data_IF_446442054363
#
_entry.id   IF_446442054363
#
_cell.length_a   1.000
_cell.length_b   1.000
_cell.length_c   1.000
_cell.angle_alpha   90.00
_cell.angle_beta   90.00
_cell.angle_gamma   90.00
#
_symmetry.space_group_name_H-M   'P 1'
#
loop_
_entity.id
_entity.type
_entity.pdbx_description
1 polymer ?
#
# COMPACT_ATOMS: atom_id res chain seq x y z
N UNK A 1 -23.84 -8.40 74.23
CA UNK A 1 -23.53 -8.77 73.12
C UNK A 1 -23.27 -8.74 72.27
N UNK A 2 -21.64 -7.49 71.93
CA UNK A 2 -21.80 -6.31 71.06
C UNK A 2 -20.31 -6.65 71.32
N UNK A 3 -19.58 -8.10 70.69
CA UNK A 3 -18.06 -7.12 70.69
C UNK A 3 -17.36 -8.18 69.51
N UNK A 4 -18.37 -8.68 68.33
CA UNK A 4 -18.12 -9.20 67.50
C UNK A 4 -18.05 -8.43 65.76
N UNK A 5 -18.49 -7.21 66.17
CA UNK A 5 -18.24 -6.20 65.16
C UNK A 5 -17.21 -5.72 64.72
N UNK A 6 -15.99 -5.86 65.56
CA UNK A 6 -14.62 -4.53 65.57
C UNK A 6 -13.71 -5.14 64.20
N UNK A 7 -13.80 -6.55 64.69
CA UNK A 7 -12.73 -7.95 64.26
C UNK A 7 -13.40 -8.12 62.50
N UNK A 8 -14.54 -7.87 61.98
CA UNK A 8 -14.78 -7.96 60.37
C UNK A 8 -14.47 -7.17 59.89
N UNK A 9 -14.15 -5.86 60.61
CA UNK A 9 -14.00 -4.10 59.21
C UNK A 9 -12.41 -4.25 59.51
N UNK A 10 -11.38 -4.89 60.43
CA UNK A 10 -10.05 -5.12 60.29
C UNK A 10 -9.38 -5.93 59.45
N UNK A 11 -10.53 -7.65 59.28
CA UNK A 11 -9.61 -8.17 57.94
C UNK A 11 -9.80 -7.58 57.12
N UNK A 12 -11.12 -6.83 56.46
CA UNK A 12 -11.52 -6.43 55.02
C UNK A 12 -10.12 -5.21 54.90
N UNK A 13 -9.77 -4.47 55.28
CA UNK A 13 -8.54 -3.49 55.06
C UNK A 13 -7.12 -3.82 54.76
N UNK A 14 -6.89 -5.32 54.94
CA UNK A 14 -5.30 -5.81 54.79
C UNK A 14 -5.48 -6.80 53.24
N UNK A 15 -6.86 -6.73 52.38
CA UNK A 15 -7.14 -7.57 51.34
C UNK A 15 -6.42 -6.56 49.71
N UNK A 16 -5.82 -5.02 50.42
CA UNK A 16 -6.36 -3.88 49.28
C UNK A 16 -4.58 -3.66 49.17
N UNK A 17 -3.87 -4.58 48.93
CA UNK A 17 -2.55 -3.91 48.86
C UNK A 17 -1.36 -4.79 48.22
N UNK A 18 -2.13 -5.54 47.75
CA UNK A 18 -1.85 -7.25 47.16
C UNK A 18 -2.05 -7.38 45.56
N UNK A 19 -2.48 -5.81 44.54
CA UNK A 19 -2.14 -5.81 43.40
C UNK A 19 -1.97 -5.11 42.65
N UNK A 20 -0.46 -4.46 42.53
CA UNK A 20 -0.04 -3.36 41.65
C UNK A 20 1.17 -4.01 41.55
N UNK A 21 1.41 -4.96 40.41
CA UNK A 21 2.87 -5.47 39.62
C UNK A 21 1.99 -4.96 38.30
N UNK A 22 2.89 -3.49 37.77
CA UNK A 22 2.75 -3.10 36.93
C UNK A 22 4.11 -3.65 35.95
N UNK A 23 3.57 -4.53 35.68
CA UNK A 23 5.00 -5.37 34.53
C UNK A 23 4.59 -4.36 33.76
N UNK A 24 5.37 -3.58 33.38
CA UNK A 24 5.91 -2.88 32.33
C UNK A 24 6.09 -3.50 31.11
N UNK A 25 5.86 -4.12 30.47
CA UNK A 25 5.98 -4.45 28.95
C UNK A 25 7.35 -3.34 28.88
N UNK A 26 8.27 -3.16 28.87
CA UNK A 26 9.30 -3.01 28.12
C UNK A 26 8.87 -2.83 26.24
N UNK A 27 7.89 -2.01 25.72
CA UNK A 27 8.03 -2.13 24.34
C UNK A 27 9.75 -1.33 23.71
N UNK A 28 9.95 -2.96 23.21
CA UNK A 28 10.99 -2.99 22.19
C UNK A 28 10.35 -1.42 20.96
N UNK A 29 11.55 -0.46 21.78
CA UNK A 29 11.07 0.77 20.73
C UNK A 29 12.05 0.15 19.59
N UNK A 30 11.64 -0.76 18.51
CA UNK A 30 12.11 -1.01 17.30
C UNK A 30 12.60 0.46 16.60
N UNK A 31 14.11 0.64 16.39
CA UNK A 31 14.43 1.83 15.45
C UNK A 31 13.52 2.29 14.71
N UNK A 32 13.13 3.54 15.14
CA UNK A 32 12.29 4.24 13.60
C UNK A 32 13.14 3.99 12.39
N UNK A 33 12.77 3.37 11.84
CA UNK A 33 12.73 3.10 10.41
C UNK A 33 13.49 5.00 9.90
N UNK A 34 14.13 5.45 9.30
CA UNK A 34 14.64 6.86 9.04
C UNK A 34 13.93 7.30 7.73
N UNK A 35 12.88 6.35 7.21
CA UNK A 35 11.90 6.60 6.21
C UNK A 35 10.68 7.42 6.95
N UNK A 36 10.47 6.58 8.22
CA UNK A 36 9.15 7.39 8.65
C UNK A 36 8.82 8.48 9.34
N UNK A 37 10.15 8.86 9.60
CA UNK A 37 10.28 10.29 9.81
C UNK A 37 10.03 11.54 8.78
N UNK A 38 9.73 11.39 7.66
CA UNK A 38 9.62 12.08 6.65
C UNK A 38 8.26 11.75 6.17
N UNK A 39 7.26 10.70 6.65
CA UNK A 39 5.82 10.85 6.57
C UNK A 39 5.58 12.28 6.72
N UNK A 40 5.88 13.45 5.42
CA UNK A 40 5.11 14.55 5.23
C UNK A 40 3.35 14.34 5.64
N UNK A 41 2.68 15.02 6.51
CA UNK A 41 1.27 15.30 6.74
C UNK A 41 0.85 15.55 5.58
N UNK A 42 0.90 14.31 4.60
CA UNK A 42 0.20 14.51 3.24
C UNK A 42 -1.94 14.96 3.69
N UNK A 43 -2.17 15.60 2.92
CA UNK A 43 -3.43 16.38 3.23
C UNK A 43 -4.50 14.61 2.66
N UNK A 44 -5.55 14.76 3.03
CA UNK A 44 -6.91 13.70 2.99
C UNK A 44 -7.00 14.02 0.99
N UNK A 45 -6.93 15.34 0.71
CA UNK A 45 -7.13 15.41 -1.12
C UNK A 45 -6.09 14.48 -1.22
N UNK A 46 -4.77 14.74 -1.18
CA UNK A 46 -4.11 14.01 -1.93
C UNK A 46 -4.01 12.31 -2.20
N UNK A 47 -4.51 11.72 -0.62
CA UNK A 47 -5.00 10.36 -0.27
C UNK A 47 -5.78 10.15 -1.99
N UNK A 48 -7.19 11.12 -1.67
CA UNK A 48 -8.30 10.85 -2.32
C UNK A 48 -7.95 11.08 -3.89
N UNK A 49 -7.27 11.68 -4.00
CA UNK A 49 -6.56 11.79 -5.86
C UNK A 49 -5.74 10.57 -5.88
N UNK A 50 -4.78 10.09 -5.36
CA UNK A 50 -4.25 9.04 -6.05
C UNK A 50 -4.79 8.01 -5.79
N UNK A 51 -5.86 7.99 -5.23
CA UNK A 51 -7.01 6.83 -5.27
C UNK A 51 -7.82 6.77 -6.02
N UNK A 52 -8.66 7.98 -6.46
CA UNK A 52 -9.15 8.03 -7.59
C UNK A 52 -8.38 7.84 -9.17
N UNK A 53 -7.19 8.14 -9.30
CA UNK A 53 -6.45 8.37 -10.18
C UNK A 53 -6.20 6.91 -10.91
N UNK A 54 -5.28 6.19 -9.80
CA UNK A 54 -5.56 4.40 -9.83
C UNK A 54 -6.55 3.89 -10.12
N UNK A 55 -7.68 4.21 -9.44
CA UNK A 55 -9.33 3.94 -9.85
C UNK A 55 -9.56 3.77 -11.59
N UNK A 56 -9.08 5.28 -11.84
CA UNK A 56 -9.90 5.52 -13.19
C UNK A 56 -9.15 4.42 -14.11
N UNK A 57 -7.58 4.56 -13.61
CA UNK A 57 -6.35 4.02 -14.84
C UNK A 57 -6.71 2.49 -14.73
N UNK A 58 -7.52 1.54 -13.66
CA UNK A 58 -7.85 0.40 -13.46
C UNK A 58 -9.45 0.08 -14.12
N UNK A 59 -10.05 0.64 -13.94
CA UNK A 59 -11.91 1.01 -14.85
C UNK A 59 -11.18 1.20 -16.41
N UNK A 60 -10.36 2.08 -16.70
CA UNK A 60 -10.15 1.91 -18.06
C UNK A 60 -9.69 0.83 -18.39
N UNK A 61 -8.54 -0.17 -17.66
CA UNK A 61 -8.28 -1.44 -18.33
C UNK A 61 -9.62 -2.61 -18.52
N UNK A 62 -9.87 -2.51 -17.46
CA UNK A 62 -11.25 -2.92 -16.91
C UNK A 62 -12.28 -3.09 -18.11
N UNK A 63 -12.23 -1.91 -18.68
CA UNK A 63 -13.26 -2.07 -20.13
C UNK A 63 -12.62 -2.40 -21.36
N UNK A 64 -11.07 -2.68 -21.37
CA UNK A 64 -10.34 -3.80 -22.09
C UNK A 64 -9.47 -2.00 -22.90
N UNK A 65 -9.75 -0.55 -22.70
CA UNK A 65 -9.47 0.19 -23.29
C UNK A 65 -7.48 0.70 -23.03
N UNK A 66 -6.95 -0.23 -24.16
CA UNK A 66 -5.40 -0.32 -23.35
C UNK A 66 -4.96 1.17 -23.70
N UNK A 67 -5.55 1.73 -25.07
CA UNK A 67 -5.18 3.06 -25.34
C UNK A 67 -5.55 4.50 -24.30
N UNK A 68 -6.38 4.31 -23.53
CA UNK A 68 -6.93 5.56 -23.11
C UNK A 68 -6.52 4.89 -21.62
N UNK A 69 -5.63 3.79 -21.06
CA UNK A 69 -4.51 3.07 -20.09
C UNK A 69 -3.92 3.90 -20.11
N UNK A 70 -3.04 3.66 -21.58
CA UNK A 70 -1.98 4.24 -21.81
C UNK A 70 -1.03 5.78 -21.95
N UNK A 71 -2.59 6.29 -22.22
CA UNK A 71 -2.69 8.32 -22.18
C UNK A 71 -2.71 8.80 -20.93
N UNK A 72 -3.05 7.98 -19.63
CA UNK A 72 -3.22 8.15 -18.97
C UNK A 72 -1.32 7.86 -17.80
N UNK A 73 -0.47 7.44 -18.42
CA UNK A 73 0.78 7.39 -17.59
C UNK A 73 1.72 7.99 -18.50
N UNK A 74 2.53 8.37 -17.28
CA UNK A 74 3.88 9.07 -18.29
C UNK A 74 5.15 8.88 -17.17
N UNK A 75 6.39 9.52 -17.97
CA UNK A 75 7.66 9.05 -17.35
C UNK A 75 8.02 10.60 -16.64
N UNK A 76 9.11 10.30 -15.30
CA UNK A 76 9.19 11.33 -14.73
C UNK A 76 11.02 11.05 -14.44
N UNK A 77 11.42 12.40 -15.61
CA UNK A 77 13.03 12.52 -15.62
C UNK A 77 13.54 13.66 -15.11
N UNK A 78 14.54 14.20 -14.48
CA UNK A 78 15.56 15.20 -14.26
C UNK A 78 14.04 16.20 -13.37
N UNK A 79 12.93 15.92 -12.53
CA UNK A 79 11.23 16.54 -12.22
C UNK A 79 11.12 17.10 -13.46
N UNK A 80 11.19 16.68 -14.33
CA UNK A 80 10.09 16.75 -15.75
C UNK A 80 9.40 16.00 -16.17
N UNK A 81 7.86 15.97 -16.56
CA UNK A 81 6.97 15.06 -16.84
C UNK A 81 6.91 14.88 -18.54
N UNK A 82 7.48 13.83 -19.02
CA UNK A 82 7.36 13.25 -20.41
C UNK A 82 6.25 12.21 -20.48
N UNK A 83 5.47 12.24 -21.98
CA UNK A 83 4.74 11.18 -22.53
C UNK A 83 5.53 10.00 -22.43
N UNK A 84 4.95 8.54 -22.41
CA UNK A 84 6.06 7.61 -21.97
C UNK A 84 6.74 7.54 -23.53
N UNK A 85 8.02 6.94 -23.51
CA UNK A 85 9.18 6.87 -24.80
C UNK A 85 8.58 5.48 -24.85
N UNK A 86 9.05 5.61 -26.16
CA UNK A 86 8.33 4.08 -27.60
C UNK A 86 8.54 3.18 -26.92
N UNK A 87 9.98 2.36 -26.51
CA UNK A 87 10.31 1.27 -25.67
C UNK A 87 9.38 1.45 -24.69
N UNK A 88 9.25 2.13 -23.43
CA UNK A 88 8.65 2.03 -22.80
C UNK A 88 6.84 1.91 -22.71
N UNK A 89 6.59 2.48 -24.30
CA UNK A 89 5.29 1.95 -24.26
C UNK A 89 4.79 0.92 -24.41
N UNK A 90 5.82 0.39 -25.57
CA UNK A 90 5.99 -0.90 -25.56
C UNK A 90 5.60 -2.31 -24.74
N UNK A 91 6.54 -1.98 -23.74
CA UNK A 91 6.94 -2.71 -22.75
C UNK A 91 6.03 -2.85 -21.75
N UNK A 92 5.14 -1.38 -21.39
CA UNK A 92 4.04 -1.29 -21.00
C UNK A 92 2.62 -2.32 -21.80
N UNK A 93 2.87 -2.06 -23.02
CA UNK A 93 1.26 -2.38 -23.67
C UNK A 93 1.44 -3.55 -23.72
N UNK A 94 2.87 -4.33 -23.81
CA UNK A 94 2.95 -6.05 -24.00
C UNK A 94 2.38 -6.74 -22.95
N UNK A 95 2.54 -5.64 -21.27
CA UNK A 95 2.69 -6.21 -19.71
C UNK A 95 0.71 -6.33 -19.79
N UNK A 96 0.44 -5.29 -20.14
CA UNK A 96 -1.37 -4.56 -20.27
C UNK A 96 -2.23 -5.68 -21.00
N UNK A 97 -1.65 -6.09 -22.25
CA UNK A 97 -2.41 -7.01 -22.99
C UNK A 97 -2.05 -8.34 -22.50
N UNK A 98 -1.19 -8.70 -21.83
CA UNK A 98 -0.93 -10.00 -21.59
C UNK A 98 -1.59 -10.63 -20.41
N UNK A 99 -2.61 -9.65 -19.37
CA UNK A 99 -2.89 -9.58 -18.16
C UNK A 99 -4.14 -8.72 -18.25
N UNK A 100 -5.03 -8.97 -18.68
CA UNK A 100 -6.14 -7.78 -19.08
C UNK A 100 -6.58 -7.91 -17.47
N UNK A 101 -7.42 -6.33 -17.52
CA UNK A 101 -7.98 -7.05 -15.59
C UNK A 101 -9.80 -7.15 -16.10
N UNK A 102 -9.75 -8.10 -15.39
CA UNK A 102 -11.28 -8.68 -15.57
C UNK A 102 -11.94 -7.97 -14.37
N UNK A 103 -11.39 -8.16 -12.89
CA UNK A 103 -12.06 -7.23 -11.82
C UNK A 103 -10.46 -6.59 -11.35
N UNK A 104 -11.00 -5.63 -9.97
CA UNK A 104 -9.60 -5.36 -9.26
C UNK A 104 -9.57 -5.19 -8.23
N UNK A 105 -9.13 -4.85 -7.04
CA UNK A 105 -8.87 -4.49 -5.72
C UNK A 105 -7.59 -3.95 -5.34
N UNK A 106 -8.13 -2.48 -5.02
CA UNK A 106 -6.90 -1.40 -4.32
C UNK A 106 -6.24 -2.44 -2.98
N UNK A 107 -5.59 -2.50 -2.94
CA UNK A 107 -5.13 -3.53 -1.72
C UNK A 107 -4.00 -1.83 -0.63
N UNK A 108 -3.81 -1.30 -1.29
CA UNK A 108 -2.55 -0.39 -0.43
C UNK A 108 -1.96 0.72 -0.73
N UNK A 109 -2.42 1.78 -0.21
CA UNK A 109 -1.45 3.40 -0.88
C UNK A 109 -0.17 3.51 0.29
N UNK A 110 0.85 3.31 -0.03
CA UNK A 110 2.09 4.08 0.36
C UNK A 110 2.32 5.45 0.42
N UNK A 111 2.64 6.20 1.20
CA UNK A 111 3.13 7.82 0.64
C UNK A 111 4.04 8.42 1.38
N UNK A 112 5.34 7.83 1.10
CA UNK A 112 6.83 8.00 1.23
C UNK A 112 7.18 9.43 1.15
N UNK A 113 7.05 10.13 -0.48
CA UNK A 113 7.80 11.46 -0.75
C UNK A 113 6.91 11.55 -1.71
N UNK A 114 7.29 12.53 -2.79
CA UNK A 114 6.75 13.47 -3.69
C UNK A 114 7.12 12.09 -4.92
N UNK A 115 8.97 11.91 -4.90
CA UNK A 115 8.19 10.80 -5.71
C UNK A 115 8.96 9.20 -5.26
N UNK A 116 8.38 9.24 -4.12
CA UNK A 116 8.11 7.58 -3.57
C UNK A 116 7.07 7.23 -3.12
N UNK A 117 6.01 7.00 -4.04
CA UNK A 117 4.94 6.46 -3.80
C UNK A 117 4.40 5.58 -4.30
N UNK A 118 3.34 4.66 -4.03
CA UNK A 118 3.15 3.74 -4.79
C UNK A 118 1.64 3.22 -4.11
N UNK A 119 1.06 2.82 -5.04
CA UNK A 119 -0.66 2.17 -4.82
C UNK A 119 -0.34 0.30 -5.28
N UNK A 120 -0.84 0.08 -4.48
CA UNK A 120 -0.51 -1.82 -4.73
C UNK A 120 -2.29 -2.27 -4.96
N UNK A 121 -2.33 -2.72 -5.81
CA UNK A 121 -3.39 -3.48 -6.15
C UNK A 121 -3.06 -5.02 -6.72
N UNK A 122 -4.66 -5.79 -6.61
CA UNK A 122 -4.72 -7.19 -7.23
C UNK A 122 -5.64 -6.95 -8.36
N UNK A 123 -5.22 -7.50 -9.30
CA UNK A 123 -5.84 -7.83 -10.68
C UNK A 123 -6.37 -9.48 -10.61
N UNK A 124 -7.65 -9.94 -11.16
CA UNK A 124 -7.89 -10.72 -11.72
C UNK A 124 -8.05 -10.65 -13.07
N UNK A 125 -7.39 -11.88 -13.68
CA UNK A 125 -6.94 -11.81 -15.14
C UNK A 125 -7.41 -12.54 -15.86
N UNK A 126 -8.30 -13.79 -15.44
CA UNK A 126 -9.40 -14.70 -16.00
C UNK A 126 -10.14 -15.28 -15.51
N UNK A 127 -11.19 -15.69 -15.96
CA UNK A 127 -12.31 -16.43 -15.53
C UNK A 127 -12.04 -17.56 -14.83
N UNK A 128 -12.05 -17.81 -13.50
CA UNK A 128 -11.66 -19.39 -12.97
C UNK A 128 -12.81 -20.36 -12.94
N UNK A 129 -12.71 -21.05 -13.95
CA UNK A 129 -13.60 -22.36 -13.99
C UNK A 129 -13.71 -22.90 -12.98
N UNK A 130 -15.16 -23.74 -12.07
CA UNK A 130 -15.21 -24.51 -10.70
C UNK A 130 -13.89 -25.89 -11.36
N UNK A 131 -13.50 -25.46 -9.96
CA UNK A 131 -12.50 -26.90 -10.21
C UNK A 131 -11.20 -26.40 -10.51
N UNK A 132 -10.83 -25.25 -11.17
CA UNK A 132 -9.34 -24.98 -11.52
C UNK A 132 -8.53 -24.06 -10.88
N UNK A 133 -7.51 -24.92 -10.34
CA UNK A 133 -6.63 -24.48 -9.00
C UNK A 133 -5.40 -23.24 -9.70
N UNK A 134 -5.43 -23.22 -11.01
CA UNK A 134 -4.54 -21.84 -11.36
C UNK A 134 -4.86 -20.70 -10.52
N UNK A 135 -3.32 -20.20 -10.39
CA UNK A 135 -3.64 -18.82 -9.83
C UNK A 135 -4.61 -17.97 -11.08
N UNK A 136 -5.52 -16.49 -10.63
CA UNK A 136 -6.04 -16.10 -11.69
C UNK A 136 -5.84 -14.55 -10.89
N UNK A 137 -5.02 -14.54 -10.07
CA UNK A 137 -4.66 -13.10 -9.70
C UNK A 137 -3.06 -12.79 -9.37
N UNK A 138 -2.94 -11.37 -9.78
CA UNK A 138 -1.70 -10.86 -10.28
C UNK A 138 -1.46 -9.57 -9.07
N UNK A 139 -0.58 -9.33 -8.59
CA UNK A 139 -0.15 -8.31 -7.32
C UNK A 139 0.29 -6.92 -8.46
N UNK A 140 0.13 -6.05 -8.41
CA UNK A 140 0.87 -5.07 -9.39
C UNK A 140 0.79 -3.76 -8.37
N UNK A 141 1.49 -3.02 -8.81
CA UNK A 141 1.50 -1.59 -8.46
C UNK A 141 1.62 -0.10 -9.69
N UNK A 142 1.38 0.53 -9.58
CA UNK A 142 1.29 2.36 -9.89
C UNK A 142 2.49 3.33 -8.94
N UNK A 143 3.02 4.13 -9.15
CA UNK A 143 3.86 4.71 -8.55
C UNK A 143 3.73 6.02 -8.98
N UNK A 144 2.62 6.96 -8.47
CA UNK A 144 2.41 8.60 -8.44
C UNK A 144 3.50 8.86 -8.02
N UNK A 145 3.71 9.97 -9.04
CA UNK A 145 4.75 11.50 -8.62
C UNK A 145 4.33 12.14 -8.68
N UNK A 146 4.68 13.35 -7.79
CA UNK A 146 4.16 14.39 -8.21
C UNK A 146 5.53 15.50 -8.67
N UNK A 147 4.98 16.66 -9.57
CA UNK A 147 6.06 17.45 -9.93
C UNK A 147 5.42 18.58 -10.03
N UNK A 148 5.87 19.52 -9.68
CA UNK A 148 5.32 21.05 -10.17
C UNK A 148 4.11 21.53 -9.06
N UNK A 149 3.73 20.32 -8.11
CA UNK A 149 2.48 20.51 -7.44
C UNK A 149 1.42 19.66 -7.70
N UNK A 150 1.38 18.74 -9.38
CA UNK A 150 0.77 17.80 -10.03
C UNK A 150 1.33 16.66 -9.24
N UNK A 151 0.04 15.61 -9.67
CA UNK A 151 0.36 14.11 -9.15
C UNK A 151 0.31 13.81 -10.75
N UNK A 152 0.87 12.56 -10.98
CA UNK A 152 0.78 12.21 -12.60
C UNK A 152 1.31 10.49 -12.20
N UNK A 153 0.88 9.80 -12.82
CA UNK A 153 0.38 8.31 -12.83
C UNK A 153 2.31 8.06 -13.57
N UNK A 154 2.88 7.05 -12.79
CA UNK A 154 3.60 6.40 -13.30
C UNK A 154 4.05 5.04 -13.25
N UNK A 155 4.49 4.45 -13.97
CA UNK A 155 4.89 3.08 -13.46
C UNK A 155 6.49 2.51 -12.93
N UNK A 156 6.89 2.57 -11.75
CA UNK A 156 8.26 2.10 -12.00
C UNK A 156 9.00 1.07 -13.06
N UNK A 157 9.88 1.28 -13.71
CA UNK A 157 11.03 0.21 -14.37
C UNK A 157 10.74 -1.22 -13.37
N UNK A 158 10.55 -2.25 -13.41
CA UNK A 158 10.72 -3.57 -12.88
C UNK A 158 11.58 -3.69 -12.89
N UNK A 159 12.76 -4.01 -11.75
CA UNK A 159 13.89 -3.90 -11.29
C UNK A 159 14.30 -5.44 -11.88
N UNK A 160 15.10 -5.28 -13.12
CA UNK A 160 15.75 -6.70 -13.54
C UNK A 160 16.20 -7.54 -12.13
N UNK A 161 15.04 -8.41 -12.08
CA UNK A 161 15.64 -9.48 -11.17
C UNK A 161 17.33 -9.55 -11.35
N UNK A 162 17.78 -9.33 -10.95
CA UNK A 162 19.56 -9.56 -10.49
C UNK A 162 19.70 -11.09 -10.22
N UNK A 163 19.97 -11.83 -11.23
CA UNK A 163 20.09 -12.86 -11.26
C UNK A 163 21.04 -13.44 -10.01
N UNK A 164 20.48 -14.01 -8.90
CA UNK A 164 21.14 -14.51 -7.66
C UNK A 164 21.55 -15.60 -8.85
N UNK A 165 22.88 -15.68 -9.07
CA UNK A 165 23.99 -17.01 -9.76
C UNK A 165 24.17 -17.22 -8.62
N UNK A 166 23.72 -18.17 -7.85
CA UNK A 166 24.10 -19.33 -6.68
C UNK A 166 25.51 -20.13 -7.16
N UNK A 167 26.79 -19.59 -6.91
CA UNK A 167 27.60 -20.02 -7.26
C UNK A 167 27.63 -21.22 -5.99
#
# INVERSE_FOLDING_TARGET
MIKSAKYVVMVLALIIVASCGDKKKKETILPADPRMDQQMVRTSKDTMMLLDMTKKFLETLKNNDIDGAMSQLYEVKDNKVMPLSEERSKEIRKTLTTFPVLSYKIDELLLYSDSDTEVRYTIEFFEKPKGDNRPNTIKCSVNPTRVGGNWYLTIAKVAQENNYKNN
#
